data_IF_802469890618
#
_entry.id   IF_802469890618
#
_cell.length_a   1.000
_cell.length_b   1.000
_cell.length_c   1.000
_cell.angle_alpha   90.00
_cell.angle_beta   90.00
_cell.angle_gamma   90.00
#
_symmetry.space_group_name_H-M   'P 1'
#
loop_
_entity.id
_entity.type
_entity.pdbx_description
1 polymer ?
#
# COMPACT_ATOMS: atom_id res chain seq x y z
N UNK A 1 17.85 7.96 23.24
CA UNK A 1 17.74 6.55 22.43
C UNK A 1 18.12 6.73 20.78
N UNK A 2 19.37 6.54 20.08
CA UNK A 2 19.21 6.74 18.95
C UNK A 2 17.99 6.21 17.73
N UNK A 3 17.70 7.05 16.94
CA UNK A 3 16.92 6.76 15.77
C UNK A 3 17.25 5.72 14.79
N UNK A 4 18.53 5.47 14.95
CA UNK A 4 18.70 4.42 14.83
C UNK A 4 18.42 3.10 14.73
N UNK A 5 18.17 2.74 16.03
CA UNK A 5 17.43 1.48 17.42
C UNK A 5 16.30 1.33 16.65
N UNK A 6 15.64 2.28 16.06
CA UNK A 6 14.11 2.40 15.68
C UNK A 6 14.55 1.79 14.20
N UNK A 7 15.29 1.91 13.77
CA UNK A 7 15.55 0.89 12.50
C UNK A 7 15.94 0.03 12.29
N UNK A 8 15.23 -1.24 12.63
CA UNK A 8 15.71 -2.63 12.80
C UNK A 8 14.02 -3.43 12.30
N UNK A 9 14.12 -4.08 11.33
CA UNK A 9 13.50 -4.85 10.37
C UNK A 9 12.73 -6.02 11.58
N UNK A 10 13.36 -6.29 12.41
CA UNK A 10 12.73 -7.05 13.72
C UNK A 10 11.62 -6.84 14.29
N UNK A 11 12.05 -5.64 14.81
CA UNK A 11 11.59 -4.62 15.68
C UNK A 11 10.34 -4.32 15.07
N UNK A 12 10.21 -3.72 14.04
CA UNK A 12 9.10 -2.76 12.98
C UNK A 12 8.41 -4.30 12.27
N UNK A 13 8.66 -5.96 12.23
CA UNK A 13 8.00 -6.91 11.85
C UNK A 13 7.12 -6.88 13.76
N UNK A 14 8.02 -7.28 14.34
CA UNK A 14 6.99 -7.19 16.05
C UNK A 14 6.03 -6.72 16.35
N UNK A 15 6.65 -4.84 15.92
CA UNK A 15 5.59 -3.99 16.26
C UNK A 15 4.36 -4.58 15.75
N UNK A 16 4.46 -5.02 14.24
CA UNK A 16 3.17 -5.04 13.21
C UNK A 16 2.35 -6.27 13.66
N UNK A 17 3.48 -7.71 14.31
CA UNK A 17 2.89 -8.70 14.72
C UNK A 17 2.21 -8.65 15.86
N UNK A 18 2.51 -7.79 17.29
CA UNK A 18 1.98 -7.31 18.47
C UNK A 18 0.55 -6.46 17.77
N UNK A 19 0.85 -6.05 17.09
CA UNK A 19 -0.49 -4.96 17.04
C UNK A 19 -1.49 -5.60 16.25
N UNK A 20 -1.41 -6.73 15.32
CA UNK A 20 -2.37 -7.98 14.85
C UNK A 20 -2.95 -8.40 15.69
N UNK A 21 -2.11 -9.24 16.89
CA UNK A 21 -2.21 -10.03 17.52
C UNK A 21 -3.33 -8.67 18.79
N UNK A 22 -2.88 -8.11 19.32
CA UNK A 22 -3.27 -7.31 19.79
C UNK A 22 -4.53 -6.71 19.85
N UNK A 23 -5.04 -6.49 18.62
CA UNK A 23 -5.93 -5.52 17.88
C UNK A 23 -7.57 -5.78 18.56
N UNK A 24 -7.92 -7.29 18.70
CA UNK A 24 -9.29 -8.14 19.36
C UNK A 24 -9.16 -7.54 20.99
N UNK A 25 -8.66 -7.35 21.63
CA UNK A 25 -8.34 -6.94 22.75
C UNK A 25 -8.42 -5.59 22.97
N UNK A 26 -7.55 -4.35 22.37
CA UNK A 26 -7.75 -3.42 22.29
C UNK A 26 -8.59 -2.66 21.92
N UNK A 27 -9.65 -3.41 21.01
CA UNK A 27 -11.18 -2.91 20.20
C UNK A 27 -12.15 -3.22 21.34
N UNK A 28 -12.08 -4.44 22.13
CA UNK A 28 -13.14 -4.87 23.33
C UNK A 28 -12.62 -4.07 24.43
N UNK A 29 -11.37 -3.23 24.42
CA UNK A 29 -11.10 -2.49 25.69
C UNK A 29 -11.67 -1.17 25.41
N UNK A 30 -11.39 -0.74 24.31
CA UNK A 30 -11.78 0.73 23.69
C UNK A 30 -13.57 0.96 23.66
N UNK A 31 -14.25 -0.69 22.67
CA UNK A 31 -15.50 -0.08 23.16
C UNK A 31 -16.40 -0.48 24.07
N UNK A 32 -15.71 -0.90 25.27
CA UNK A 32 -16.75 -1.14 26.28
C UNK A 32 -16.62 0.01 27.42
N UNK A 33 -15.38 0.64 27.71
CA UNK A 33 -14.97 1.82 28.57
C UNK A 33 -14.44 2.62 28.36
N UNK A 34 -14.02 3.02 27.24
CA UNK A 34 -13.50 4.52 26.53
C UNK A 34 -13.94 5.63 26.49
N UNK A 35 -13.65 6.83 27.18
CA UNK A 35 -14.52 7.74 27.00
C UNK A 35 -14.39 8.25 25.76
N UNK A 36 -15.52 9.32 24.78
CA UNK A 36 -15.65 9.88 23.52
C UNK A 36 -14.70 10.38 23.60
N UNK A 37 -13.44 11.68 24.42
CA UNK A 37 -12.84 12.42 24.64
C UNK A 37 -11.39 11.33 24.02
N UNK A 38 -11.54 10.33 24.98
CA UNK A 38 -9.87 8.99 24.28
C UNK A 38 -9.84 9.03 23.08
N UNK A 39 -11.45 8.54 22.87
CA UNK A 39 -11.29 7.80 21.50
C UNK A 39 -11.17 8.38 20.49
N UNK A 40 -11.31 9.84 20.61
CA UNK A 40 -11.38 11.00 19.36
C UNK A 40 -9.70 11.33 19.39
N UNK A 41 -9.32 11.40 20.49
CA UNK A 41 -7.72 11.76 20.48
C UNK A 41 -7.33 11.01 20.25
N UNK A 42 -7.36 9.44 20.03
CA UNK A 42 -5.99 8.33 19.08
C UNK A 42 -6.79 8.35 18.23
N UNK A 43 -7.73 8.68 17.61
CA UNK A 43 -7.87 8.60 16.31
C UNK A 43 -7.01 10.25 15.67
N UNK A 44 -6.83 11.14 16.10
CA UNK A 44 -6.15 11.80 16.25
C UNK A 44 -4.90 12.04 16.06
N UNK A 45 -4.15 11.24 17.51
CA UNK A 45 -3.08 11.32 17.25
C UNK A 45 -2.27 9.96 16.54
N UNK A 46 -3.07 9.13 15.91
CA UNK A 46 -2.74 8.16 15.27
C UNK A 46 -2.40 8.88 13.60
N UNK A 47 -3.33 9.62 13.04
CA UNK A 47 -3.46 9.98 11.94
C UNK A 47 -2.33 10.94 12.08
N UNK A 48 -2.71 11.85 12.73
CA UNK A 48 -1.36 12.61 13.00
C UNK A 48 0.18 12.21 12.95
N UNK A 49 0.29 10.90 13.55
CA UNK A 49 1.07 10.08 13.36
C UNK A 49 1.60 9.23 11.66
N UNK A 50 0.48 9.22 11.17
CA UNK A 50 0.69 8.43 9.71
C UNK A 50 1.05 9.72 8.77
N UNK A 51 0.39 10.63 9.51
CA UNK A 51 0.62 11.86 7.90
C UNK A 51 2.38 12.01 7.96
N UNK A 52 2.25 12.46 9.47
CA UNK A 52 4.52 12.59 9.70
C UNK A 52 4.80 11.31 9.08
N UNK A 53 4.56 10.53 9.34
CA UNK A 53 5.55 9.01 8.53
C UNK A 53 5.76 8.83 7.02
N UNK A 54 4.39 9.36 6.43
CA UNK A 54 4.28 9.52 5.00
C UNK A 54 4.85 10.65 4.60
N UNK A 55 4.98 11.87 4.95
CA UNK A 55 5.85 13.35 5.05
C UNK A 55 7.40 12.77 4.70
N UNK A 56 7.68 11.98 5.78
CA UNK A 56 9.10 11.53 5.91
C UNK A 56 9.53 10.41 5.56
N UNK A 57 8.84 9.35 4.13
CA UNK A 57 9.60 8.00 3.44
C UNK A 57 10.47 7.99 3.69
N UNK A 58 11.21 6.46 4.49
CA UNK A 58 12.28 6.19 4.60
C UNK A 58 13.52 7.06 5.25
N UNK A 59 12.92 8.57 5.36
CA UNK A 59 14.01 9.77 5.64
C UNK A 59 14.46 10.21 6.98
N UNK A 60 14.41 9.53 7.97
CA UNK A 60 14.60 9.87 9.31
C UNK A 60 16.08 9.16 9.77
N UNK A 61 16.70 8.64 9.43
CA UNK A 61 18.19 8.44 9.13
C UNK A 61 19.05 8.95 8.31
N UNK A 62 18.59 9.82 7.81
CA UNK A 62 19.16 10.98 6.70
C UNK A 62 20.27 10.61 5.53
N UNK A 63 20.47 9.33 5.47
CA UNK A 63 21.14 8.70 4.77
C UNK A 63 20.96 8.84 2.91
N UNK A 64 19.21 8.48 2.04
CA UNK A 64 18.95 8.49 1.36
C UNK A 64 18.94 10.18 1.18
N UNK A 65 18.40 11.16 1.79
CA UNK A 65 18.39 13.24 2.08
C UNK A 65 19.88 13.13 1.76
N UNK A 66 21.11 12.63 2.09
CA UNK A 66 22.49 12.79 2.01
C UNK A 66 22.69 12.77 0.65
N UNK A 67 22.22 11.52 0.15
CA UNK A 67 22.30 10.72 -1.17
C UNK A 67 21.74 11.88 -2.37
N UNK A 68 20.40 12.22 -1.88
CA UNK A 68 20.07 12.98 -2.65
C UNK A 68 20.41 14.50 -2.78
N UNK A 69 20.62 15.10 -1.53
CA UNK A 69 21.31 16.35 -1.68
C UNK A 69 22.45 16.04 -2.20
N UNK A 70 23.36 15.42 -2.36
CA UNK A 70 24.60 14.95 -3.05
C UNK A 70 24.41 14.99 -4.71
N UNK A 71 23.11 14.99 -5.36
CA UNK A 71 22.84 14.83 -6.41
C UNK A 71 23.12 13.92 -7.56
N UNK A 72 23.57 12.87 -6.70
CA UNK A 72 24.09 10.94 -6.86
C UNK A 72 22.71 10.33 -7.22
N UNK A 73 20.98 11.21 -7.47
CA UNK A 73 19.89 10.53 -7.67
C UNK A 73 19.28 10.99 -8.86
N UNK A 74 20.34 12.48 -9.60
CA UNK A 74 19.64 13.17 -10.72
C UNK A 74 19.68 12.68 -11.92
N UNK A 75 17.95 12.45 -12.40
CA UNK A 75 18.15 11.50 -13.55
C UNK A 75 18.74 12.20 -14.99
N UNK A 76 18.82 12.97 -14.85
CA UNK A 76 19.11 14.37 -15.83
C UNK A 76 21.00 14.60 -15.89
N UNK A 77 21.81 14.09 -15.07
CA UNK A 77 23.00 14.09 -15.06
C UNK A 77 23.91 12.78 -15.95
N UNK A 78 24.40 13.16 -17.04
CA UNK A 78 25.03 11.60 -17.68
C UNK A 78 26.12 11.18 -17.04
N UNK A 79 26.73 10.16 -16.64
CA UNK A 79 27.73 9.74 -15.58
C UNK A 79 29.03 10.55 -16.58
N UNK A 80 29.32 11.83 -15.86
CA UNK A 80 31.07 12.56 -16.07
C UNK A 80 31.69 11.60 -15.32
N UNK A 81 32.43 10.32 -15.59
CA UNK A 81 33.59 9.98 -15.51
C UNK A 81 34.12 9.05 -16.67
N UNK A 82 35.10 9.23 -17.12
CA UNK A 82 36.46 8.96 -17.60
C UNK A 82 36.11 8.34 -19.23
N UNK A 83 36.19 9.86 -19.71
CA UNK A 83 37.28 9.20 -21.37
C UNK A 83 38.26 9.02 -21.14
N UNK A 84 38.76 7.45 -21.01
CA UNK A 84 40.01 7.03 -21.41
C UNK A 84 39.69 5.49 -22.24
N UNK A 85 40.47 5.43 -23.02
CA UNK A 85 40.45 4.12 -23.57
C UNK A 85 41.19 3.36 -22.91
N UNK A 86 40.63 1.59 -22.75
CA UNK A 86 41.19 0.87 -22.72
C UNK A 86 40.21 -0.83 -22.83
N UNK A 87 40.30 -1.87 -22.98
CA UNK A 87 39.67 -2.61 -23.84
C UNK A 87 39.29 -4.19 -22.13
N UNK A 88 38.59 -3.43 -21.34
CA UNK A 88 38.60 -4.95 -20.48
C UNK A 88 37.46 -4.84 -19.65
N UNK A 89 36.69 -6.05 -19.31
CA UNK A 89 35.66 -6.31 -18.92
C UNK A 89 35.67 -5.87 -17.49
N UNK A 90 34.32 -4.78 -17.21
CA UNK A 90 33.73 -4.42 -16.28
C UNK A 90 32.19 -4.42 -15.86
N UNK A 91 31.96 -5.38 -15.45
CA UNK A 91 30.65 -4.94 -14.85
C UNK A 91 31.00 -4.59 -13.29
N UNK A 92 30.97 -2.91 -13.22
CA UNK A 92 30.48 -2.27 -12.51
C UNK A 92 29.17 -2.06 -12.11
N UNK A 93 29.09 -2.55 -11.31
CA UNK A 93 27.74 -2.40 -10.13
C UNK A 93 27.65 -1.25 -9.75
N UNK A 94 26.08 -0.64 -10.99
CA UNK A 94 25.47 0.72 -10.65
C UNK A 94 25.09 0.43 -9.04
N UNK A 95 25.04 1.09 -8.51
CA UNK A 95 24.96 1.21 -7.27
C UNK A 95 23.65 1.27 -7.11
N UNK A 96 22.86 0.20 -6.91
CA UNK A 96 21.02 0.16 -7.15
C UNK A 96 20.63 0.99 -5.54
N UNK A 97 19.81 2.11 -6.11
CA UNK A 97 18.97 2.59 -5.35
C UNK A 97 18.12 1.22 -4.64
N UNK A 98 17.74 0.94 -3.27
CA UNK A 98 17.47 -0.20 -2.91
C UNK A 98 15.84 -0.09 -3.12
N UNK A 99 15.20 0.74 -3.66
CA UNK A 99 14.08 0.21 -4.16
C UNK A 99 13.44 1.55 -5.59
N UNK A 100 14.42 1.23 -6.31
CA UNK A 100 14.55 0.75 -7.56
C UNK A 100 13.68 -0.45 -7.57
N UNK A 101 12.46 -0.77 -7.90
CA UNK A 101 11.86 -1.98 -8.72
C UNK A 101 12.36 -2.04 -10.14
N UNK A 102 13.39 -3.10 -9.77
CA UNK A 102 13.69 -3.17 -11.11
C UNK A 102 12.64 -3.74 -12.34
N UNK A 103 12.17 -2.77 -12.89
CA UNK A 103 11.06 -2.86 -13.68
C UNK A 103 10.92 -3.98 -14.82
N UNK A 104 11.59 -4.24 -15.46
CA UNK A 104 11.83 -5.65 -16.00
C UNK A 104 11.51 -6.64 -14.87
N UNK A 105 11.51 -6.86 -14.14
CA UNK A 105 11.11 -8.18 -12.84
C UNK A 105 10.10 -8.54 -12.44
N UNK A 106 9.15 -7.26 -11.64
CA UNK A 106 7.98 -7.55 -11.68
C UNK A 106 6.73 -7.32 -12.78
N UNK A 107 5.58 -7.75 -12.88
CA UNK A 107 4.50 -8.32 -13.72
C UNK A 107 3.56 -6.58 -13.04
N UNK A 108 3.79 -6.75 -12.02
CA UNK A 108 2.57 -6.09 -11.18
C UNK A 108 3.17 -4.59 -11.13
N UNK A 109 2.70 -3.17 -12.06
CA UNK A 109 3.60 -2.51 -11.83
C UNK A 109 2.79 -1.12 -12.23
N UNK A 110 1.73 -0.10 -11.04
CA UNK A 110 0.91 0.41 -11.59
C UNK A 110 1.69 1.74 -12.38
N UNK A 111 1.11 2.12 -12.87
CA UNK A 111 1.22 3.75 -13.78
C UNK A 111 1.73 5.10 -12.80
N UNK A 112 1.94 5.87 -12.78
CA UNK A 112 2.36 7.12 -11.85
C UNK A 112 1.09 7.59 -11.61
N UNK A 113 -0.22 8.00 -12.10
CA UNK A 113 -0.81 8.26 -12.06
C UNK A 113 -2.55 7.53 -10.91
N UNK A 114 -1.94 6.18 -10.51
CA UNK A 114 -1.91 5.19 -9.94
C UNK A 114 -2.06 6.31 -8.11
N UNK A 115 -0.93 6.74 -8.03
CA UNK A 115 -0.56 7.61 -6.35
C UNK A 115 -1.51 8.64 -6.42
N UNK A 116 -2.06 9.21 -7.66
CA UNK A 116 -2.70 10.17 -7.28
C UNK A 116 -4.00 9.79 -6.25
N UNK A 117 -4.57 8.76 -6.26
CA UNK A 117 -5.27 8.47 -5.41
C UNK A 117 -5.07 8.52 -3.41
N UNK A 118 -4.15 8.81 -3.08
CA UNK A 118 -3.86 9.06 -1.63
C UNK A 118 -4.41 10.53 -1.63
N UNK A 119 -4.32 11.65 -2.43
CA UNK A 119 -5.03 12.78 -2.20
C UNK A 119 -6.37 12.75 -1.63
N UNK A 120 -7.30 11.86 -2.59
CA UNK A 120 -9.13 11.76 -1.79
C UNK A 120 -8.27 10.87 -0.25
N UNK A 121 -7.93 10.08 -0.18
CA UNK A 121 -7.83 9.19 0.77
C UNK A 121 -7.44 9.88 2.00
N UNK A 122 -6.73 11.03 2.32
CA UNK A 122 -5.95 11.38 3.01
C UNK A 122 -6.55 12.70 3.51
N UNK A 123 -7.21 13.20 2.26
CA UNK A 123 -8.33 14.59 2.50
C UNK A 123 -9.90 13.96 3.53
N UNK A 124 -10.22 12.79 2.87
CA UNK A 124 -11.37 12.08 3.51
C UNK A 124 -11.10 12.02 4.68
N UNK A 125 -10.12 11.20 5.09
CA UNK A 125 -9.41 10.82 6.48
C UNK A 125 -9.29 12.00 7.68
N UNK A 126 -8.96 12.99 6.94
CA UNK A 126 -8.58 14.00 7.48
C UNK A 126 -9.82 14.76 7.73
N UNK A 127 -10.68 14.89 7.06
CA UNK A 127 -12.32 15.23 6.97
C UNK A 127 -13.11 14.40 8.23
N UNK A 128 -12.93 12.93 8.17
CA UNK A 128 -13.73 12.31 9.15
C UNK A 128 -12.93 12.83 11.01
N UNK A 129 -11.73 12.81 10.71
CA UNK A 129 -10.92 13.20 11.89
C UNK A 129 -11.15 14.47 12.54
N UNK A 130 -10.99 15.66 11.46
CA UNK A 130 -11.89 16.47 11.89
C UNK A 130 -13.26 16.69 12.60
N UNK A 131 -14.14 16.11 11.75
CA UNK A 131 -15.76 16.17 12.04
C UNK A 131 -15.76 15.89 13.47
N UNK A 132 -15.28 14.87 13.64
CA UNK A 132 -15.85 13.37 15.11
C UNK A 132 -15.11 14.32 16.00
N UNK A 133 -14.20 15.31 16.18
CA UNK A 133 -13.51 15.97 16.85
C UNK A 133 -14.33 17.04 17.52
N UNK A 134 -14.78 18.14 16.49
CA UNK A 134 -16.51 18.16 16.80
C UNK A 134 -17.83 18.21 16.88
N UNK A 135 -18.17 16.66 16.56
CA UNK A 135 -19.19 16.10 17.08
C UNK A 135 -19.60 15.78 18.03
N UNK A 136 -21.07 15.50 18.54
CA UNK A 136 -21.14 15.03 19.74
C UNK A 136 -22.51 15.12 19.62
N UNK A 137 -22.92 14.44 18.83
CA UNK A 137 -24.32 13.85 18.17
C UNK A 137 -24.39 12.00 18.70
N UNK A 138 -25.47 11.82 18.90
CA UNK A 138 -25.63 10.29 19.36
C UNK A 138 -24.97 8.69 18.53
N UNK A 139 -25.20 9.61 17.11
CA UNK A 139 -24.38 8.35 16.01
C UNK A 139 -23.28 8.37 16.30
N UNK A 140 -22.18 9.84 16.50
CA UNK A 140 -20.85 9.73 16.58
C UNK A 140 -20.48 8.93 17.91
N UNK A 141 -21.35 9.07 18.78
CA UNK A 141 -20.98 8.63 20.14
C UNK A 141 -21.13 6.72 20.09
N UNK A 142 -22.36 6.26 19.31
CA UNK A 142 -22.49 4.82 19.37
C UNK A 142 -21.16 4.31 18.01
N UNK A 143 -20.53 5.45 17.37
CA UNK A 143 -20.31 4.46 15.74
C UNK A 143 -18.79 4.55 16.30
N UNK A 144 -18.29 5.81 17.12
CA UNK A 144 -16.72 5.80 17.87
C UNK A 144 -15.74 4.43 18.58
N UNK A 145 -16.47 3.71 19.69
CA UNK A 145 -16.02 3.06 19.84
C UNK A 145 -15.89 1.39 19.06
N UNK A 146 -16.79 0.98 17.95
CA UNK A 146 -16.11 0.30 17.05
C UNK A 146 -15.02 0.39 16.04
N UNK A 147 -15.10 1.84 16.03
CA UNK A 147 -14.02 2.30 14.79
C UNK A 147 -12.55 2.07 15.23
N UNK A 148 -12.79 2.95 16.28
CA UNK A 148 -11.06 3.52 16.99
C UNK A 148 -10.10 2.71 16.81
N UNK A 149 -10.22 1.72 17.22
CA UNK A 149 -8.94 0.69 17.34
C UNK A 149 -8.64 0.32 16.17
N UNK A 150 -9.63 -0.41 15.04
CA UNK A 150 -8.70 -0.55 13.76
C UNK A 150 -8.70 0.70 13.19
N UNK A 151 -9.17 1.71 13.60
CA UNK A 151 -8.49 2.99 12.43
C UNK A 151 -7.44 3.25 13.26
N UNK A 152 -6.92 3.27 14.28
CA UNK A 152 -5.67 3.62 14.85
C UNK A 152 -4.72 2.55 14.71
N UNK A 153 -5.07 1.36 14.79
CA UNK A 153 -4.15 0.19 13.86
C UNK A 153 -3.92 0.11 12.39
N UNK A 154 -4.64 0.69 11.75
CA UNK A 154 -4.63 0.85 10.18
C UNK A 154 -3.57 2.06 10.08
N UNK A 155 -3.48 3.01 10.94
CA UNK A 155 -2.85 4.34 10.79
C UNK A 155 -1.41 3.87 11.25
N UNK A 156 -1.30 3.02 12.08
CA UNK A 156 -0.16 2.52 12.85
C UNK A 156 0.91 1.76 11.76
N UNK A 157 -0.06 0.55 11.40
CA UNK A 157 0.39 -0.16 10.38
C UNK A 157 0.97 1.23 8.83
N UNK A 158 0.14 1.68 8.65
CA UNK A 158 0.83 2.43 7.60
C UNK A 158 1.76 3.37 7.85
N UNK A 159 2.27 3.88 8.90
CA UNK A 159 2.86 4.33 9.62
C UNK A 159 4.48 3.42 9.68
N UNK A 160 4.01 1.83 9.87
CA UNK A 160 5.62 1.44 9.96
C UNK A 160 6.05 0.53 8.02
N UNK A 161 4.78 0.69 7.88
CA UNK A 161 4.72 0.38 6.06
C UNK A 161 5.85 1.91 5.53
N UNK A 162 5.83 2.78 5.99
CA UNK A 162 6.69 4.01 5.67
C UNK A 162 7.95 3.63 6.24
N UNK A 163 8.56 3.10 7.58
CA UNK A 163 9.08 2.44 8.03
C UNK A 163 10.19 1.85 7.06
N UNK A 164 9.45 0.51 6.54
CA UNK A 164 10.01 -0.43 5.57
C UNK A 164 10.77 0.06 4.58
N UNK A 165 10.77 1.47 3.85
CA UNK A 165 11.15 1.59 2.71
C UNK A 165 12.94 2.05 2.88
N UNK A 166 13.43 1.47 3.86
CA UNK A 166 14.69 1.72 4.90
C UNK A 166 15.15 0.93 3.91
N UNK A 167 16.95 0.91 3.22
CA UNK A 167 17.98 0.08 2.54
C UNK A 167 17.71 -1.19 3.27
N UNK A 168 17.87 -0.98 5.27
CA UNK A 168 18.16 -2.28 5.82
C UNK A 168 17.07 -3.47 5.27
N UNK A 169 15.73 -2.94 4.58
CA UNK A 169 14.63 -3.90 4.43
C UNK A 169 14.83 -4.85 3.13
N UNK A 170 16.01 -4.45 2.45
CA UNK A 170 16.12 -5.03 1.20
C UNK A 170 16.74 -6.45 1.10
N UNK A 171 16.43 -6.70 2.37
CA UNK A 171 17.46 -8.23 2.45
C UNK A 171 16.68 -9.13 2.87
N UNK A 172 16.97 -10.68 2.84
CA UNK A 172 16.58 -11.75 3.01
C UNK A 172 15.03 -11.67 3.04
N UNK A 173 14.47 -11.91 4.38
CA UNK A 173 12.53 -11.67 4.70
C UNK A 173 12.21 -10.39 5.14
N UNK A 174 13.98 -9.77 5.70
CA UNK A 174 13.16 -8.46 5.71
C UNK A 174 11.99 -7.87 4.78
N UNK A 175 12.47 -8.19 3.67
CA UNK A 175 11.53 -7.18 1.87
C UNK A 175 10.00 -7.67 2.04
N UNK A 176 9.83 -8.72 3.13
CA UNK A 176 8.30 -9.35 2.87
C UNK A 176 7.24 -8.17 4.48
N UNK A 177 8.16 -7.36 4.70
CA UNK A 177 7.70 -6.78 5.95
C UNK A 177 6.73 -5.26 5.43
N UNK A 178 7.05 -4.52 4.47
CA UNK A 178 6.21 -3.82 3.44
C UNK A 178 4.81 -3.88 3.12
N UNK A 179 4.94 -5.40 2.30
CA UNK A 179 3.82 -6.52 1.70
C UNK A 179 2.99 -6.52 2.89
N UNK A 180 3.59 -7.14 4.24
CA UNK A 180 3.00 -7.19 5.69
C UNK A 180 1.93 -6.30 6.11
N UNK A 181 2.51 -4.88 6.52
CA UNK A 181 2.60 -4.13 7.06
C UNK A 181 0.89 -2.88 6.12
N UNK A 182 0.90 -3.75 4.92
CA UNK A 182 -0.28 -2.72 4.04
C UNK A 182 -1.02 -4.09 4.20
N UNK A 183 -0.99 -4.95 4.32
CA UNK A 183 -2.10 -6.32 4.62
C UNK A 183 -2.48 -6.28 5.93
N UNK A 184 -1.88 -5.87 7.09
CA UNK A 184 -2.33 -5.23 8.41
C UNK A 184 -3.19 -4.21 8.01
N UNK A 185 -2.82 -2.79 7.40
CA UNK A 185 -3.75 -1.77 7.39
C UNK A 185 -4.78 -2.33 6.34
N UNK A 186 -4.73 -3.04 5.33
CA UNK A 186 -6.28 -3.15 4.84
C UNK A 186 -6.84 -4.42 5.76
N UNK A 187 -6.52 -5.35 6.47
CA UNK A 187 -7.47 -6.18 7.39
C UNK A 187 -7.94 -4.97 8.66
N UNK A 188 -7.20 -3.75 9.02
CA UNK A 188 -7.75 -3.06 10.07
C UNK A 188 -8.67 -2.17 9.30
N UNK A 189 -8.54 -1.61 8.22
CA UNK A 189 -9.70 -1.27 7.24
C UNK A 189 -10.71 -1.70 6.87
N UNK A 190 -10.70 -3.29 7.30
CA UNK A 190 -12.14 -4.41 6.83
C UNK A 190 -13.04 -4.53 7.88
N UNK A 191 -12.08 -4.17 9.02
CA UNK A 191 -13.25 -3.92 10.73
C UNK A 191 -14.10 -2.55 10.72
N UNK A 192 -12.80 -1.42 10.12
CA UNK A 192 -13.93 -0.40 10.27
C UNK A 192 -14.88 -0.33 9.09
N UNK A 193 -14.88 -0.76 8.41
CA UNK A 193 -15.75 -1.21 7.16
C UNK A 193 -17.02 -2.25 7.30
N UNK A 194 -16.63 -3.15 8.11
CA UNK A 194 -17.62 -4.24 8.54
C UNK A 194 -18.52 -3.16 10.20
N UNK A 195 -17.80 -2.56 10.94
CA UNK A 195 -18.58 -1.68 11.60
C UNK A 195 -19.37 -0.47 11.16
N UNK A 196 -18.77 0.03 10.08
CA UNK A 196 -19.37 1.26 9.53
C UNK A 196 -20.47 1.07 8.77
N UNK A 197 -20.56 -0.55 8.39
CA UNK A 197 -21.33 -0.69 7.45
C UNK A 197 -22.84 -1.16 8.02
N UNK A 198 -22.99 -1.44 9.23
CA UNK A 198 -23.33 -1.87 10.59
C UNK A 198 -24.07 -0.60 10.88
N UNK A 199 -23.99 1.28 11.08
CA UNK A 199 -23.96 1.99 11.23
C UNK A 199 -24.97 2.55 9.77
N UNK A 200 -24.05 2.56 8.83
CA UNK A 200 -24.69 3.13 8.13
C UNK A 200 -25.98 3.14 7.55
N UNK A 201 -26.62 1.42 7.75
CA UNK A 201 -27.65 0.82 7.62
C UNK A 201 -28.90 1.82 8.44
N UNK A 202 -28.52 2.35 9.59
CA UNK A 202 -29.45 2.48 11.14
C UNK A 202 -29.21 3.92 10.69
N UNK A 203 -28.15 4.35 10.35
CA UNK A 203 -28.14 6.28 9.88
C UNK A 203 -27.26 6.93 9.33
N UNK A 204 -28.24 7.56 8.08
CA UNK A 204 -27.34 8.54 7.16
C UNK A 204 -26.63 9.65 7.50
N UNK A 205 -25.73 9.73 8.63
CA UNK A 205 -25.01 10.83 9.12
C UNK A 205 -24.07 11.45 8.36
N UNK A 206 -23.46 12.42 8.78
CA UNK A 206 -22.22 12.97 7.91
C UNK A 206 -20.95 12.33 8.32
N UNK A 207 -21.43 11.67 9.49
CA UNK A 207 -20.01 10.75 9.84
C UNK A 207 -19.81 9.25 8.91
N UNK A 208 -21.43 8.50 8.72
CA UNK A 208 -21.73 7.73 7.94
C UNK A 208 -20.60 7.63 6.56
N UNK A 209 -21.09 8.99 5.87
CA UNK A 209 -20.36 9.75 4.29
C UNK A 209 -19.38 9.80 4.53
N UNK A 210 -18.69 10.28 5.24
CA UNK A 210 -16.76 10.57 5.63
C UNK A 210 -16.55 8.85 6.53
N UNK A 211 -17.02 7.83 6.12
CA UNK A 211 -16.47 6.38 6.08
C UNK A 211 -15.87 5.83 4.45
N UNK A 212 -16.55 6.51 3.39
CA UNK A 212 -16.21 6.52 2.21
C UNK A 212 -14.90 6.56 2.03
N UNK A 213 -13.70 7.84 2.12
CA UNK A 213 -12.29 7.58 2.24
C UNK A 213 -11.88 6.64 2.39
N UNK A 214 -12.36 5.52 3.61
CA UNK A 214 -11.44 4.73 4.59
C UNK A 214 -11.88 2.96 3.51
N UNK A 215 -12.96 3.02 3.18
CA UNK A 215 -13.55 2.32 2.19
C UNK A 215 -12.81 2.37 0.73
N UNK A 216 -12.32 3.41 0.12
CA UNK A 216 -11.72 3.66 -0.98
C UNK A 216 -9.83 3.34 -0.74
N UNK A 217 -9.32 3.74 0.64
CA UNK A 217 -8.17 3.66 1.56
C UNK A 217 -7.71 2.01 0.99
N UNK A 218 -9.53 1.49 1.99
CA UNK A 218 -9.40 -0.51 2.08
C UNK A 218 -8.85 -1.13 0.97
N UNK A 219 -9.32 -0.27 -0.32
CA UNK A 219 -9.51 -0.92 -1.67
C UNK A 219 -7.89 -0.68 -2.61
N UNK A 220 -7.96 0.56 -1.81
CA UNK A 220 -6.32 1.16 -2.59
C UNK A 220 -5.18 -0.28 -1.74
N UNK A 221 -5.25 -0.36 -0.49
CA UNK A 221 -4.17 -1.06 0.24
C UNK A 221 -4.38 -2.23 0.11
N UNK A 222 -5.90 -2.98 -0.37
CA UNK A 222 -5.66 -4.70 -0.98
C UNK A 222 -4.79 -4.84 -1.94
N UNK A 223 -4.55 -3.94 -3.03
CA UNK A 223 -4.18 -3.88 -4.20
C UNK A 223 -2.40 -3.47 -4.21
N UNK A 224 -2.02 -2.68 -3.18
CA UNK A 224 -0.93 -2.27 -3.16
C UNK A 224 -0.07 -3.26 -1.60
N UNK A 225 -0.58 -3.85 -1.24
CA UNK A 225 0.00 -5.48 -0.06
C UNK A 225 0.29 -6.40 -1.66
N UNK A 226 -0.45 -6.34 -2.66
CA UNK A 226 -0.01 -7.51 -3.59
C UNK A 226 1.21 -6.54 -4.54
N UNK A 227 0.97 -5.14 -4.68
CA UNK A 227 2.20 -4.97 -5.78
C UNK A 227 3.20 -5.25 -4.65
N UNK A 228 3.41 -4.77 -2.95
CA UNK A 228 4.61 -4.70 -2.33
C UNK A 228 5.11 -5.89 -2.84
N UNK A 229 4.21 -7.06 -2.57
CA UNK A 229 4.07 -8.60 -2.42
C UNK A 229 5.38 -8.91 -4.07
N UNK A 230 4.93 -8.30 -4.83
CA UNK A 230 5.73 -8.62 -6.11
C UNK A 230 6.70 -7.84 -6.42
N UNK A 231 6.83 -6.83 -5.60
CA UNK A 231 8.72 -5.85 -5.60
C UNK A 231 9.41 -6.71 -4.50
N UNK A 232 9.06 -7.03 -3.63
CA UNK A 232 9.56 -8.21 -2.46
C UNK A 232 10.12 -9.32 -3.32
N UNK A 233 9.34 -10.27 -3.84
CA UNK A 233 10.05 -11.30 -4.69
C UNK A 233 11.18 -10.66 -5.87
N UNK A 234 10.84 -9.54 -6.62
CA UNK A 234 11.16 -9.04 -7.42
C UNK A 234 13.00 -8.68 -7.55
N UNK A 235 12.62 -8.31 -6.09
CA UNK A 235 13.93 -7.50 -5.39
C UNK A 235 14.91 -9.11 -5.30
N UNK A 236 14.63 -9.82 -5.34
CA UNK A 236 15.59 -11.33 -5.07
C UNK A 236 16.06 -11.68 -6.61
N UNK A 237 17.71 -11.59 -6.39
CA UNK A 237 17.95 -11.82 -7.88
C UNK A 237 18.05 -13.01 -8.02
N UNK A 238 17.91 -14.24 -7.06
CA UNK A 238 17.42 -15.45 -7.24
C UNK A 238 16.56 -16.04 -7.17
N UNK A 239 15.38 -15.27 -6.94
CA UNK A 239 14.01 -15.27 -7.42
C UNK A 239 13.80 -16.11 -9.69
N UNK A 240 13.59 -16.96 -9.46
CA UNK A 240 13.18 -17.92 -10.61
C UNK A 240 12.33 -17.09 -11.65
N UNK A 241 12.24 -17.06 -12.85
CA UNK A 241 11.53 -16.18 -13.70
C UNK A 241 9.81 -16.74 -13.54
N UNK A 242 9.93 -17.75 -13.25
CA UNK A 242 8.42 -18.78 -13.54
C UNK A 242 8.02 -18.05 -11.91
N UNK A 243 8.86 -18.04 -11.08
CA UNK A 243 7.93 -17.68 -10.03
C UNK A 243 7.47 -16.25 -9.27
N UNK A 244 7.94 -15.18 -10.29
CA UNK A 244 7.71 -13.92 -10.55
C UNK A 244 6.56 -13.59 -11.47
N UNK A 245 6.75 -14.75 -12.78
CA UNK A 245 5.23 -14.47 -13.19
C UNK A 245 3.67 -15.28 -12.59
N UNK A 246 4.20 -16.15 -11.98
CA UNK A 246 2.95 -17.02 -11.13
C UNK A 246 2.74 -15.91 -10.34
N UNK A 247 3.76 -15.04 -9.64
CA UNK A 247 2.60 -14.19 -8.43
C UNK A 247 2.49 -13.27 -9.17
N UNK A 248 2.71 -12.61 -9.97
CA UNK A 248 2.19 -11.43 -10.89
C UNK A 248 1.16 -11.87 -11.60
N UNK A 249 0.12 -12.80 -11.96
CA UNK A 249 -0.88 -13.40 -12.52
C UNK A 249 -1.68 -13.72 -11.41
N UNK A 250 -0.98 -14.42 -10.20
CA UNK A 250 -1.69 -14.54 -8.93
C UNK A 250 -2.60 -13.86 -8.54
N UNK A 251 -1.38 -12.90 -8.44
CA UNK A 251 -2.00 -11.21 -7.83
C UNK A 251 -3.03 -10.49 -8.40
N UNK A 252 -2.93 -10.39 -9.50
CA UNK A 252 -4.50 -9.92 -10.61
C UNK A 252 -5.08 -11.04 -10.07
N UNK A 253 -5.19 -11.71 -10.10
CA UNK A 253 -6.81 -12.81 -10.20
C UNK A 253 -6.83 -12.67 -8.19
N UNK A 254 -6.54 -12.63 -7.56
CA UNK A 254 -6.38 -12.69 -6.24
C UNK A 254 -7.04 -10.71 -5.94
N UNK A 255 -6.58 -9.90 -6.48
CA UNK A 255 -7.23 -8.20 -6.24
C UNK A 255 -8.80 -8.09 -6.84
N UNK A 256 -8.61 -9.31 -8.50
CA UNK A 256 -9.93 -9.24 -8.86
C UNK A 256 -11.30 -10.36 -7.85
N UNK A 257 -10.75 -11.35 -7.72
CA UNK A 257 -11.46 -11.93 -6.75
C UNK A 257 -11.71 -10.91 -5.24
N UNK A 258 -11.01 -10.57 -5.04
CA UNK A 258 -11.22 -9.85 -3.60
C UNK A 258 -12.11 -8.89 -4.30
N UNK A 259 -11.53 -7.96 -5.23
CA UNK A 259 -12.17 -6.57 -5.42
C UNK A 259 -14.01 -7.10 -5.71
N UNK A 260 -14.15 -8.07 -6.89
CA UNK A 260 -15.48 -8.21 -6.80
C UNK A 260 -16.43 -8.69 -5.93
N UNK A 261 -15.45 -10.13 -5.20
CA UNK A 261 -16.02 -10.83 -3.83
C UNK A 261 -16.50 -9.76 -2.57
N UNK A 262 -15.94 -8.48 -1.80
CA UNK A 262 -15.91 -7.65 -1.09
C UNK A 262 -17.06 -6.86 -1.20
N UNK A 263 -17.03 -6.21 -3.01
CA UNK A 263 -17.46 -5.55 -3.44
C UNK A 263 -19.29 -6.05 -2.52
N UNK A 264 -19.40 -7.04 -3.77
CA UNK A 264 -20.69 -7.82 -3.66
C UNK A 264 -21.03 -8.50 -2.27
N UNK A 265 -20.19 -8.56 -1.45
CA UNK A 265 -20.54 -9.24 -0.10
C UNK A 265 -20.82 -8.15 0.83
N UNK A 266 -20.57 -6.95 0.60
CA UNK A 266 -20.57 -5.76 1.77
C UNK A 266 -21.42 -4.62 1.11
N UNK A 267 -21.66 -4.77 -0.42
CA UNK A 267 -22.31 -3.33 -1.27
C UNK A 267 -21.44 -2.49 -0.76
N UNK A 268 -20.28 -2.26 -0.94
CA UNK A 268 -19.40 -1.66 -1.33
C UNK A 268 -18.62 -1.06 -2.33
N UNK A 269 -18.90 -0.25 -3.32
CA UNK A 269 -18.98 -0.15 -4.77
C UNK A 269 -17.77 1.04 -4.59
N UNK A 270 -17.48 1.65 -3.55
CA UNK A 270 -15.98 2.65 -3.73
C UNK A 270 -15.15 1.80 -3.40
N UNK A 271 -15.36 0.54 -2.97
CA UNK A 271 -14.34 -0.69 -2.73
C UNK A 271 -13.72 -1.06 -3.75
N UNK A 272 -14.54 -1.74 -4.56
CA UNK A 272 -14.41 -2.42 -6.34
C UNK A 272 -13.99 -1.22 -6.93
N UNK A 273 -14.25 0.20 -7.09
CA UNK A 273 -14.15 1.10 -7.88
C UNK A 273 -12.64 1.56 -7.47
N UNK A 274 -11.77 1.15 -6.58
CA UNK A 274 -10.79 1.50 -5.89
C UNK A 274 -9.73 0.27 -6.94
N UNK A 275 -9.95 -0.79 -6.78
CA UNK A 275 -9.46 -1.94 -6.69
C UNK A 275 -9.34 -1.92 -8.64
N UNK A 276 -10.32 -1.25 -9.68
CA UNK A 276 -10.92 -1.51 -10.59
C UNK A 276 -9.84 -0.55 -11.03
N UNK A 277 -9.27 0.92 -10.15
CA UNK A 277 -8.49 1.69 -10.23
C UNK A 277 -6.94 1.62 -10.54
N UNK A 278 -6.50 0.35 -9.61
CA UNK A 278 -5.53 -0.45 -9.34
C UNK A 278 -5.07 -0.94 -10.52
N UNK A 279 -5.80 -2.01 -10.70
CA UNK A 279 -5.73 -2.92 -11.73
C UNK A 279 -5.69 -1.97 -13.24
N UNK A 280 -6.17 -1.23 -13.75
CA UNK A 280 -6.18 -0.31 -14.46
C UNK A 280 -4.66 0.14 -14.86
N UNK A 281 -4.52 0.38 -13.62
CA UNK A 281 -3.31 1.29 -13.76
C UNK A 281 -2.08 0.22 -13.77
N UNK A 282 -2.35 -1.10 -13.41
CA UNK A 282 -1.31 -2.06 -13.56
C UNK A 282 -0.98 -2.36 -15.03
N UNK A 283 -2.59 -2.43 -15.54
CA UNK A 283 -2.45 -2.65 -16.91
C UNK A 283 -1.80 -2.04 -18.13
N UNK A 284 -1.97 -0.01 -17.37
CA UNK A 284 -1.14 0.78 -18.31
C UNK A 284 0.47 0.47 -17.84
N UNK A 285 0.41 0.06 -16.73
CA UNK A 285 2.18 0.19 -16.59
C UNK A 285 2.86 -1.00 -17.60
N UNK A 286 2.09 -2.05 -17.71
CA UNK A 286 2.49 -3.24 -18.92
C UNK A 286 2.70 -2.89 -20.12
N UNK A 287 2.02 -1.61 -20.59
CA UNK A 287 1.86 -1.18 -21.71
C UNK A 287 3.36 -0.43 -22.18
N UNK A 288 3.85 -0.21 -20.76
CA UNK A 288 4.76 1.67 -21.05
C UNK A 288 5.79 0.54 -21.05
N UNK A 289 6.03 -1.34 -20.51
CA UNK A 289 7.60 -1.49 -20.38
C UNK A 289 7.68 -2.18 -22.21
N UNK A 290 9.06 -1.96 -22.14
CA UNK A 290 9.94 -1.89 -23.31
C UNK A 290 10.67 -3.00 -23.12
N UNK A 291 10.58 -4.15 -24.01
CA UNK A 291 11.82 -4.97 -23.55
C UNK A 291 13.24 -4.48 -24.58
N UNK A 292 14.67 -4.97 -24.09
CA UNK A 292 15.39 -4.13 -24.55
C UNK A 292 15.87 -4.87 -25.93
N UNK A 293 16.74 -4.05 -26.58
CA UNK A 293 17.17 -4.59 -28.79
C UNK A 293 17.27 -5.69 -28.84
N UNK A 294 18.18 -6.18 -27.64
CA UNK A 294 18.69 -7.79 -27.41
C UNK A 294 18.10 -8.65 -26.45
N UNK A 295 17.10 -9.36 -26.58
CA UNK A 295 16.27 -10.05 -24.64
C UNK A 295 17.05 -10.93 -24.63
N UNK A 296 17.35 -11.45 -23.72
CA UNK A 296 17.90 -13.04 -23.11
C UNK A 296 16.60 -13.70 -23.17
N UNK A 297 16.40 -14.59 -23.00
CA UNK A 297 15.62 -15.66 -23.20
C UNK A 297 14.64 -15.67 -22.00
N UNK A 298 14.85 -15.03 -20.98
CA UNK A 298 14.55 -14.46 -19.50
C UNK A 298 13.43 -13.12 -19.62
N UNK A 299 13.93 -12.23 -20.80
CA UNK A 299 13.18 -10.95 -20.63
C UNK A 299 12.07 -11.19 -21.73
N UNK A 300 12.59 -12.64 -23.12
CA UNK A 300 11.37 -13.02 -23.78
C UNK A 300 10.00 -13.63 -22.90
N UNK A 301 10.55 -13.98 -21.82
CA UNK A 301 9.59 -15.09 -21.05
C UNK A 301 8.53 -13.64 -20.54
N UNK A 302 9.53 -12.54 -19.86
CA UNK A 302 8.90 -12.27 -19.12
C UNK A 302 7.89 -10.79 -19.72
N UNK A 303 8.08 -10.22 -21.16
CA UNK A 303 7.32 -9.83 -22.50
C UNK A 303 6.38 -10.31 -22.66
N UNK A 304 6.46 -11.74 -22.46
CA UNK A 304 5.23 -12.63 -23.18
C UNK A 304 4.15 -12.64 -22.23
N UNK A 305 5.01 -12.33 -20.61
CA UNK A 305 4.04 -12.89 -19.78
C UNK A 305 3.05 -11.54 -19.14
N UNK A 306 3.75 -10.26 -19.73
CA UNK A 306 3.45 -8.59 -19.33
C UNK A 306 2.55 -8.53 -20.56
N UNK A 307 2.29 -9.22 -21.63
CA UNK A 307 0.96 -9.24 -22.76
C UNK A 307 -0.15 -9.69 -21.75
N UNK A 308 0.16 -10.98 -21.09
CA UNK A 308 -1.04 -11.99 -20.28
C UNK A 308 -1.26 -10.95 -19.52
N UNK A 309 -0.59 -10.86 -18.32
CA UNK A 309 -0.45 -9.80 -17.04
C UNK A 309 -1.65 -8.65 -17.62
N UNK A 310 -1.12 -7.59 -18.53
CA UNK A 310 -2.52 -6.63 -18.79
C UNK A 310 -3.01 -6.60 -19.18
N UNK A 311 -3.83 -7.90 -20.03
CA UNK A 311 -4.75 -8.77 -20.23
C UNK A 311 -5.82 -8.86 -19.04
N UNK A 312 -4.92 -9.86 -18.10
CA UNK A 312 -5.51 -10.07 -16.52
C UNK A 312 -5.77 -8.60 -15.82
N UNK A 313 -5.15 -7.77 -15.79
CA UNK A 313 -5.64 -6.77 -14.99
C UNK A 313 -6.84 -5.49 -15.72
N UNK A 314 -6.75 -5.38 -17.16
CA UNK A 314 -7.63 -5.00 -17.91
C UNK A 314 -9.06 -5.70 -17.43
N UNK A 315 -8.99 -7.04 -17.74
CA UNK A 315 -10.48 -7.76 -17.07
C UNK A 315 -10.68 -7.40 -15.94
N UNK A 316 -9.84 -7.58 -14.96
CA UNK A 316 -9.73 -7.72 -13.30
C UNK A 316 -10.61 -6.25 -13.10
N UNK A 317 -9.83 -5.10 -13.44
CA UNK A 317 -10.17 -3.91 -13.61
C UNK A 317 -11.85 -3.70 -14.07
N UNK A 318 -12.30 -4.28 -15.03
CA UNK A 318 -13.65 -4.32 -15.59
C UNK A 318 -14.40 -5.12 -15.03
N UNK A 319 -14.12 -6.13 -14.37
CA UNK A 319 -15.34 -7.00 -13.57
C UNK A 319 -15.37 -6.39 -12.43
N UNK A 320 -14.38 -6.07 -11.35
CA UNK A 320 -14.81 -4.87 -10.43
C UNK A 320 -15.70 -3.40 -10.65
N UNK A 321 -15.38 -3.01 -11.51
CA UNK A 321 -16.18 -2.43 -12.19
C UNK A 321 -17.80 -2.18 -12.35
N UNK A 322 -17.99 -3.33 -12.64
CA UNK A 322 -19.19 -4.07 -12.89
C UNK A 322 -19.68 -4.37 -11.74
N UNK A 323 -19.09 -4.94 -10.87
CA UNK A 323 -19.68 -5.24 -9.16
C UNK A 323 -20.09 -4.28 -8.89
N UNK A 324 -19.01 -2.97 -8.74
CA UNK A 324 -19.33 -1.80 -8.28
C UNK A 324 -20.86 -1.37 -8.88
N UNK A 325 -20.79 -1.63 -9.77
CA UNK A 325 -22.19 -0.43 -10.39
C UNK A 325 -22.95 -1.57 -10.40
N UNK A 326 -23.60 -3.12 -10.41
CA UNK A 326 -24.26 -3.66 -9.48
C UNK A 326 -24.48 -3.79 -8.14
N UNK A 327 -23.56 -3.41 -6.99
CA UNK A 327 -23.88 -3.35 -5.70
C UNK A 327 -24.21 -1.74 -5.59
N UNK A 328 -24.62 -1.34 -6.74
CA UNK A 328 -25.36 0.19 -6.34
C UNK A 328 -26.50 0.09 -7.00
N UNK A 329 -27.17 -0.93 -7.55
CA UNK A 329 -28.58 -1.00 -7.93
C UNK A 329 -29.56 -2.07 -6.42
#
# INVERSE_FOLDING_TARGET
>A
MSLRNLNNPPLVALAGATLSIGLPMLDAALSSSASLTLLKSLNVAAFATNVIAVSLPGRLDGKEDQEMRRGNLNPTKPDVTTATNESTSFLKSESSSPYKLNPSRTLVNPSGWAFAIWAPIYLGEAAFVAAQVFASDATTAALLPHLTAPFVAANLFQSLWCASFRPSFSKGWERYISAAMLAGTGYSLSLVQSAGSAAAVADSSIISYLLLPMTIHFGWVTAASLVNLNGSLASNENAPPRSLVALGHSSALIATALGVGVTIAQSTPAYGLTVAWALAACADGMTKRTPPSQPSVAEETFSKAAGVQKKLCWAGSFACAAAAAYACL
#
